data_IF_640631086944
#
_entry.id   IF_640631086944
#
_cell.length_a   1.000
_cell.length_b   1.000
_cell.length_c   1.000
_cell.angle_alpha   90.00
_cell.angle_beta   90.00
_cell.angle_gamma   90.00
#
_symmetry.space_group_name_H-M   'P 1'
#
loop_
_entity.id
_entity.type
_entity.pdbx_description
1 polymer ?
#
# COMPACT_ATOMS: atom_id res chain seq x y z
N UNK A 1 11.68 62.03 -36.08
CA UNK A 1 12.68 62.45 -36.10
C UNK A 1 13.26 62.77 -34.39
N UNK A 2 14.32 62.96 -34.59
CA UNK A 2 15.07 63.02 -32.88
C UNK A 2 15.07 64.39 -32.37
N UNK A 3 14.37 64.63 -30.88
CA UNK A 3 14.74 65.61 -30.12
C UNK A 3 14.98 64.40 -28.67
N UNK A 4 16.00 65.43 -28.00
CA UNK A 4 16.93 65.26 -26.87
C UNK A 4 17.16 65.83 -25.91
N UNK A 5 16.51 65.98 -24.31
CA UNK A 5 17.37 65.75 -23.04
C UNK A 5 17.01 67.24 -23.01
N UNK A 6 16.27 67.22 -21.52
CA UNK A 6 17.25 67.92 -20.49
C UNK A 6 16.63 67.44 -18.85
N UNK A 7 17.47 67.68 -18.02
CA UNK A 7 17.90 67.21 -16.81
C UNK A 7 18.09 67.66 -15.49
N UNK A 8 17.15 67.95 -14.89
CA UNK A 8 17.41 68.59 -13.46
C UNK A 8 17.24 67.64 -12.01
N UNK A 9 17.53 67.19 -11.57
CA UNK A 9 17.96 66.65 -10.30
C UNK A 9 18.16 67.76 -9.00
N UNK A 10 17.72 67.49 -7.62
CA UNK A 10 18.22 68.08 -6.50
C UNK A 10 18.67 67.14 -5.58
N UNK A 11 19.26 67.47 -4.75
CA UNK A 11 19.59 66.68 -3.77
C UNK A 11 19.53 66.98 -2.43
N UNK A 12 19.10 66.23 -1.39
CA UNK A 12 18.18 66.74 -0.49
C UNK A 12 19.16 67.42 0.84
N UNK A 13 18.40 67.36 2.09
CA UNK A 13 18.84 67.62 2.96
C UNK A 13 18.37 66.95 4.40
N UNK A 14 19.10 66.52 5.40
CA UNK A 14 18.96 66.27 6.29
C UNK A 14 18.72 66.92 7.94
N UNK A 15 17.45 66.86 8.49
CA UNK A 15 17.47 68.03 9.74
C UNK A 15 17.07 66.98 10.95
N UNK A 16 17.76 66.57 12.16
CA UNK A 16 17.27 65.76 13.12
C UNK A 16 16.40 66.35 13.56
N UNK A 17 15.75 65.88 14.40
CA UNK A 17 15.02 66.61 15.98
C UNK A 17 15.48 65.32 16.68
N UNK A 18 15.36 65.41 18.31
CA UNK A 18 15.77 64.72 19.34
C UNK A 18 15.11 64.96 20.46
N UNK A 19 15.24 64.13 21.41
CA UNK A 19 14.46 64.27 22.97
C UNK A 19 13.06 63.79 23.56
N UNK A 20 12.18 63.30 23.79
CA UNK A 20 12.99 62.47 25.13
C UNK A 20 11.69 61.12 25.80
N UNK A 21 12.45 60.99 26.33
CA UNK A 21 11.80 60.05 27.75
C UNK A 21 10.03 59.84 27.72
N UNK A 22 9.31 58.40 28.17
CA UNK A 22 10.22 56.70 28.65
C UNK A 22 8.91 56.15 28.33
N UNK A 23 9.03 54.72 29.23
CA UNK A 23 9.54 54.18 30.23
C UNK A 23 9.16 52.55 30.47
N UNK A 24 9.16 51.64 31.24
CA UNK A 24 8.90 50.78 31.67
C UNK A 24 8.66 49.43 30.86
N UNK A 25 9.55 48.45 30.55
CA UNK A 25 9.91 47.28 30.63
C UNK A 25 8.45 45.76 30.08
N UNK A 26 9.00 44.68 30.27
CA UNK A 26 10.29 43.94 29.93
C UNK A 26 10.45 43.24 29.44
N UNK A 27 11.58 42.33 29.45
CA UNK A 27 11.70 40.94 28.08
C UNK A 27 11.40 39.45 28.42
N UNK A 28 10.89 38.78 27.98
CA UNK A 28 10.80 37.33 28.27
C UNK A 28 12.22 36.54 27.80
N UNK A 29 12.33 35.52 28.06
CA UNK A 29 13.80 34.82 28.32
C UNK A 29 13.09 33.39 27.18
N UNK A 30 13.55 32.56 26.15
CA UNK A 30 13.60 30.86 25.99
C UNK A 30 13.42 30.11 26.94
N UNK A 31 12.88 29.20 26.39
CA UNK A 31 12.57 27.65 26.85
C UNK A 31 13.96 26.81 27.00
N UNK A 32 14.66 26.04 27.89
CA UNK A 32 15.59 25.44 27.90
C UNK A 32 15.17 24.03 28.76
N UNK A 33 15.43 22.43 28.07
CA UNK A 33 15.37 21.37 29.46
C UNK A 33 14.65 20.98 29.59
N UNK A 34 14.60 19.27 29.71
CA UNK A 34 13.66 18.33 30.09
C UNK A 34 14.36 17.38 30.95
N UNK A 35 13.34 17.58 32.26
CA UNK A 35 13.62 16.88 33.14
C UNK A 35 12.17 16.17 34.16
N UNK A 36 11.52 15.33 34.52
CA UNK A 36 12.33 14.22 35.26
C UNK A 36 11.61 13.19 34.46
N UNK A 37 12.09 11.62 34.68
CA UNK A 37 11.28 10.33 34.86
C UNK A 37 10.68 10.38 36.10
N UNK A 38 9.67 9.27 36.17
CA UNK A 38 9.40 8.49 37.44
C UNK A 38 8.89 7.44 36.83
N UNK A 39 8.63 6.35 37.43
CA UNK A 39 8.06 4.93 37.07
C UNK A 39 7.35 4.76 38.39
N UNK A 40 6.17 3.99 38.30
CA UNK A 40 5.40 3.42 39.21
C UNK A 40 4.75 1.85 38.93
N UNK A 41 4.87 0.93 39.29
CA UNK A 41 4.02 -0.11 39.49
C UNK A 41 3.04 -0.28 40.11
N UNK A 42 2.21 -0.66 40.15
CA UNK A 42 1.59 -1.70 41.69
C UNK A 42 0.42 -2.85 40.78
N UNK A 43 0.94 -3.60 42.05
CA UNK A 43 0.12 -4.66 41.99
C UNK A 43 -0.63 -5.11 43.48
N UNK A 44 -2.10 -6.15 42.53
CA UNK A 44 -2.96 -6.25 43.34
C UNK A 44 -3.68 -7.42 43.29
N UNK A 45 -3.31 -8.63 44.40
CA UNK A 45 -3.96 -9.73 43.84
C UNK A 45 -4.64 -10.55 45.21
N UNK A 46 -5.93 -11.49 45.21
CA UNK A 46 -6.01 -12.01 46.16
C UNK A 46 -7.93 -11.62 46.60
N UNK A 47 -8.53 -12.29 45.91
CA UNK A 47 -9.73 -13.49 46.51
C UNK A 47 -10.89 -13.46 47.57
N UNK A 48 -12.07 -13.40 47.17
CA UNK A 48 -13.10 -14.02 48.18
C UNK A 48 -13.91 -12.98 49.00
N UNK A 49 -15.05 -13.29 49.36
CA UNK A 49 -16.41 -14.47 49.40
C UNK A 49 -17.43 -13.83 49.11
N UNK A 50 -18.31 -14.12 48.11
CA UNK A 50 -19.16 -15.62 48.63
C UNK A 50 -20.44 -15.23 49.76
N UNK A 51 -21.77 -15.34 49.23
CA UNK A 51 -22.92 -15.91 49.61
C UNK A 51 -23.92 -15.21 48.63
N UNK A 52 -24.94 -16.65 48.05
CA UNK A 52 -26.06 -16.89 48.45
C UNK A 52 -27.26 -15.89 48.44
N UNK A 53 -28.41 -16.57 47.75
CA UNK A 53 -29.17 -17.79 47.41
C UNK A 53 -30.70 -17.38 47.51
N UNK A 54 -31.49 -17.82 45.88
CA UNK A 54 -32.75 -18.72 46.34
C UNK A 54 -33.19 -18.72 45.17
N UNK A 55 -33.75 -20.34 44.58
CA UNK A 55 -34.73 -20.42 43.58
C UNK A 55 -36.37 -20.04 43.81
N UNK A 56 -37.19 -20.74 42.43
CA UNK A 56 -37.44 -21.71 43.32
C UNK A 56 -37.08 -22.95 41.53
N UNK A 57 -37.80 -24.37 41.92
CA UNK A 57 -37.51 -25.33 40.43
C UNK A 57 -38.77 -25.69 40.60
N UNK A 58 -39.20 -26.18 39.34
CA UNK A 58 -40.29 -27.25 39.80
C UNK A 58 -40.25 -27.75 38.21
N UNK A 59 -40.02 -29.34 37.83
CA UNK A 59 -39.17 -30.42 36.96
C UNK A 59 -41.02 -30.94 36.58
N UNK A 60 -40.94 -32.23 35.80
CA UNK A 60 -40.64 -32.85 35.23
C UNK A 60 -41.08 -33.72 33.54
N UNK A 61 -39.98 -34.14 33.32
CA UNK A 61 -40.28 -35.53 32.72
C UNK A 61 -41.30 -35.81 32.10
N UNK A 62 -41.01 -36.68 30.46
CA UNK A 62 -40.16 -37.16 29.55
C UNK A 62 -40.73 -37.53 28.17
N UNK A 63 -39.81 -38.92 27.81
CA UNK A 63 -39.02 -40.14 27.75
C UNK A 63 -38.68 -40.20 26.41
N UNK A 64 -37.12 -40.90 26.26
CA UNK A 64 -37.11 -41.87 25.79
C UNK A 64 -36.58 -41.80 24.32
N UNK A 65 -35.75 -42.01 23.67
CA UNK A 65 -35.04 -42.75 22.59
C UNK A 65 -34.34 -42.17 21.64
N UNK A 66 -32.87 -42.48 21.02
CA UNK A 66 -31.93 -42.00 19.99
C UNK A 66 -32.52 -42.88 18.84
N UNK A 67 -32.63 -42.76 17.74
CA UNK A 67 -31.23 -43.30 16.97
C UNK A 67 -30.60 -42.62 15.45
N UNK A 68 -29.31 -42.73 15.59
CA UNK A 68 -28.46 -42.03 14.79
C UNK A 68 -28.47 -42.46 13.25
N UNK A 69 -28.78 -41.47 13.00
CA UNK A 69 -28.80 -41.06 11.53
C UNK A 69 -27.30 -41.04 10.67
N UNK A 70 -27.00 -42.29 9.07
CA UNK A 70 -26.43 -41.77 8.77
C UNK A 70 -26.14 -41.27 7.44
N UNK A 71 -25.14 -40.21 7.23
CA UNK A 71 -25.07 -39.48 6.04
C UNK A 71 -24.41 -40.16 5.31
N UNK A 72 -25.00 -40.31 3.68
CA UNK A 72 -24.33 -40.73 2.75
C UNK A 72 -24.00 -40.14 1.58
N UNK A 73 -22.83 -40.16 1.51
CA UNK A 73 -21.97 -39.08 0.25
C UNK A 73 -22.23 -40.09 -0.82
N UNK A 74 -23.05 -39.71 -1.84
CA UNK A 74 -23.18 -40.23 -3.62
C UNK A 74 -22.33 -39.50 -4.01
N UNK A 75 -21.32 -39.80 -4.94
CA UNK A 75 -19.90 -39.08 -5.39
C UNK A 75 -20.23 -39.49 -6.98
N UNK A 76 -20.57 -38.83 -8.10
CA UNK A 76 -20.85 -39.24 -9.37
C UNK A 76 -19.06 -38.87 -9.68
N UNK A 77 -18.77 -39.53 -10.77
CA UNK A 77 -17.74 -39.33 -11.39
C UNK A 77 -17.76 -38.58 -12.56
N UNK A 78 -17.16 -37.26 -12.72
CA UNK A 78 -16.97 -36.42 -13.88
C UNK A 78 -16.34 -37.24 -14.43
N UNK A 79 -16.01 -36.86 -15.96
CA UNK A 79 -15.30 -37.81 -16.97
C UNK A 79 -13.70 -37.05 -17.20
N UNK A 80 -12.77 -38.16 -16.69
CA UNK A 80 -11.41 -37.14 -16.99
C UNK A 80 -10.78 -36.78 -18.30
N UNK A 81 -10.20 -35.37 -18.37
CA UNK A 81 -9.07 -34.79 -19.21
C UNK A 81 -8.23 -34.92 -18.78
N UNK A 82 -7.34 -35.64 -20.10
CA UNK A 82 -6.26 -35.57 -19.95
C UNK A 82 -5.45 -34.68 -20.30
N UNK A 83 -4.62 -34.73 -19.38
CA UNK A 83 -2.92 -33.08 -19.97
C UNK A 83 -1.83 -33.82 -19.09
N UNK A 84 -0.88 -33.76 -20.40
CA UNK A 84 0.15 -34.58 -20.37
C UNK A 84 1.16 -34.06 -19.64
N UNK A 85 2.13 -34.81 -18.80
CA UNK A 85 3.17 -34.83 -17.91
C UNK A 85 4.46 -34.80 -18.46
N UNK A 86 4.63 -33.53 -17.80
CA UNK A 86 6.01 -33.27 -18.23
C UNK A 86 7.01 -33.04 -17.04
N UNK A 87 8.09 -34.42 -17.25
CA UNK A 87 8.89 -34.80 -15.63
C UNK A 87 10.08 -33.77 -16.28
N UNK A 88 10.98 -33.83 -15.13
CA UNK A 88 12.26 -33.54 -14.45
C UNK A 88 13.21 -33.49 -15.47
N UNK A 89 13.84 -32.37 -15.61
CA UNK A 89 15.21 -32.38 -16.70
C UNK A 89 15.92 -33.56 -16.97
N UNK A 90 16.85 -33.77 -18.48
CA UNK A 90 17.68 -34.09 -18.86
C UNK A 90 18.91 -33.05 -18.81
N UNK A 91 20.22 -33.56 -18.94
CA UNK A 91 20.86 -32.75 -19.12
C UNK A 91 21.63 -32.61 -20.45
N UNK A 92 21.34 -31.83 -21.78
CA UNK A 92 21.87 -31.85 -22.59
C UNK A 92 23.01 -32.15 -23.00
N UNK A 93 24.29 -32.69 -22.77
CA UNK A 93 25.43 -32.84 -23.55
C UNK A 93 25.29 -32.86 -25.24
N UNK A 94 25.53 -31.91 -25.82
CA UNK A 94 25.93 -31.91 -27.30
C UNK A 94 27.08 -31.95 -27.79
N UNK A 95 27.59 -32.93 -27.75
CA UNK A 95 29.42 -33.45 -28.11
C UNK A 95 29.54 -35.16 -27.77
N UNK A 96 30.09 -35.60 -28.94
CA UNK A 96 29.86 -37.00 -29.15
C UNK A 96 31.60 -37.11 -28.25
N UNK A 97 30.96 -38.33 -27.09
CA UNK A 97 32.27 -38.89 -26.40
C UNK A 97 32.32 -39.01 -24.97
N UNK A 98 30.60 -38.63 -24.28
CA UNK A 98 30.47 -38.54 -23.26
C UNK A 98 30.03 -39.69 -21.94
N UNK A 99 31.06 -40.94 -22.41
CA UNK A 99 30.02 -42.04 -21.78
C UNK A 99 31.14 -43.02 -21.12
N UNK A 100 32.23 -42.69 -20.67
CA UNK A 100 33.32 -43.11 -19.78
C UNK A 100 34.01 -42.91 -18.52
N UNK A 101 32.63 -42.28 -17.29
CA UNK A 101 32.75 -42.72 -15.99
C UNK A 101 31.74 -42.16 -15.17
N UNK A 102 30.78 -43.27 -14.79
CA UNK A 102 30.34 -43.70 -13.26
C UNK A 102 30.14 -44.88 -13.53
N UNK A 103 30.36 -46.05 -12.57
CA UNK A 103 30.25 -47.12 -11.64
C UNK A 103 29.74 -47.30 -10.50
N UNK A 104 28.43 -47.96 -10.76
CA UNK A 104 27.22 -47.40 -9.19
C UNK A 104 27.78 -49.09 -8.46
N UNK A 105 28.56 -48.66 -6.97
CA UNK A 105 28.97 -49.62 -6.29
C UNK A 105 28.09 -50.37 -5.63
N UNK A 106 27.79 -51.67 -5.84
CA UNK A 106 26.04 -52.38 -5.56
C UNK A 106 27.11 -53.66 -4.22
N UNK A 107 26.07 -53.54 -3.47
CA UNK A 107 25.95 -54.42 -2.02
C UNK A 107 25.48 -54.46 -1.16
N UNK A 108 24.29 -54.96 -0.60
CA UNK A 108 23.13 -55.30 0.24
C UNK A 108 24.03 -55.54 1.65
N UNK A 109 23.16 -54.52 2.61
CA UNK A 109 22.54 -55.46 3.72
C UNK A 109 21.28 -54.75 4.74
N UNK A 110 20.85 -55.67 5.30
CA UNK A 110 19.26 -55.27 5.55
C UNK A 110 19.20 -54.51 6.90
N UNK A 111 19.06 -53.49 7.56
CA UNK A 111 17.93 -53.36 9.22
C UNK A 111 16.92 -52.59 8.97
N UNK A 112 16.36 -53.10 9.38
CA UNK A 112 14.88 -52.26 9.58
C UNK A 112 14.50 -50.67 9.69
N UNK A 113 13.20 -50.03 9.74
CA UNK A 113 12.45 -48.91 9.52
C UNK A 113 12.29 -48.11 11.14
N UNK A 114 12.87 -46.79 10.96
CA UNK A 114 11.76 -45.89 12.09
C UNK A 114 11.44 -44.78 11.53
N UNK A 115 10.82 -44.12 10.84
CA UNK A 115 10.38 -42.86 9.81
C UNK A 115 10.10 -41.77 10.74
N UNK A 116 10.46 -41.32 10.21
CA UNK A 116 11.08 -39.02 11.11
C UNK A 116 12.22 -38.81 10.44
N UNK A 117 12.00 -38.23 9.09
CA UNK A 117 12.98 -37.18 8.41
C UNK A 117 12.30 -35.84 8.06
N UNK A 118 12.47 -34.50 8.52
CA UNK A 118 12.23 -33.21 7.77
C UNK A 118 12.73 -33.23 6.49
N UNK A 119 12.40 -33.33 5.49
CA UNK A 119 12.19 -33.06 4.21
C UNK A 119 11.36 -31.47 4.26
N UNK A 120 12.66 -30.88 4.28
CA UNK A 120 12.03 -29.30 3.76
C UNK A 120 11.73 -28.64 2.58
N UNK A 121 11.04 -28.74 1.93
CA UNK A 121 10.62 -28.17 0.16
C UNK A 121 10.74 -26.61 0.72
N UNK A 122 11.29 -26.20 -0.03
CA UNK A 122 10.91 -24.70 -0.09
C UNK A 122 9.90 -24.82 -0.99
N UNK A 123 8.34 -24.22 -0.63
CA UNK A 123 7.34 -23.72 -1.37
C UNK A 123 8.08 -22.15 -1.91
N UNK A 124 8.12 -21.89 -3.07
CA UNK A 124 7.33 -20.54 -3.62
C UNK A 124 6.16 -19.72 -3.56
N UNK A 125 5.78 -20.02 -2.10
CA UNK A 125 4.45 -19.37 -1.44
C UNK A 125 4.52 -18.28 -2.70
N UNK A 126 3.25 -18.26 -3.64
CA UNK A 126 2.73 -17.25 -4.38
C UNK A 126 2.27 -16.34 -3.23
N UNK A 127 2.52 -15.26 -3.72
CA UNK A 127 1.99 -14.17 -2.42
C UNK A 127 0.28 -14.12 -1.89
N UNK A 128 -0.17 -14.48 -0.60
CA UNK A 128 -1.27 -15.39 -0.06
C UNK A 128 -2.84 -14.51 -1.43
N UNK A 129 -3.19 -15.52 -2.47
CA UNK A 129 -3.62 -14.84 -3.42
C UNK A 129 -5.47 -14.67 -2.93
N UNK A 130 -5.66 -14.37 -1.51
CA UNK A 130 -6.43 -14.46 -0.68
C UNK A 130 -7.02 -13.17 -1.11
N UNK A 131 -8.25 -13.32 -1.34
CA UNK A 131 -10.01 -12.11 -1.41
C UNK A 131 -9.85 -11.42 -0.66
N UNK A 132 -10.01 -10.08 -0.27
CA UNK A 132 -10.58 -9.25 1.29
C UNK A 132 -11.49 -9.60 1.43
N UNK A 133 -11.73 -9.18 2.76
CA UNK A 133 -12.82 -9.22 3.41
C UNK A 133 -13.55 -7.33 3.48
N UNK A 134 -14.74 -7.69 2.27
CA UNK A 134 -15.41 -6.36 1.95
C UNK A 134 -16.60 -6.16 2.65
N UNK A 135 -16.93 -5.17 3.56
CA UNK A 135 -17.92 -4.95 4.27
C UNK A 135 -18.53 -3.44 4.47
N UNK A 136 -19.74 -3.27 3.48
CA UNK A 136 -20.06 -1.57 3.16
C UNK A 136 -18.89 -0.75 2.35
N UNK A 137 -18.49 0.06 2.59
CA UNK A 137 -17.53 0.97 2.27
C UNK A 137 -16.26 0.77 3.47
N UNK A 138 -15.99 -0.69 3.77
CA UNK A 138 -14.61 -0.93 4.52
C UNK A 138 -14.17 -2.43 3.69
N UNK A 139 -12.81 -2.55 3.48
CA UNK A 139 -12.11 -3.50 3.22
C UNK A 139 -10.78 -3.84 3.90
N UNK A 140 -10.78 -4.91 4.34
CA UNK A 140 -9.79 -5.71 5.32
C UNK A 140 -9.04 -6.56 4.26
N UNK A 141 -7.54 -6.21 3.99
CA UNK A 141 -6.99 -6.89 3.46
C UNK A 141 -6.46 -7.85 3.86
N UNK A 142 -6.52 -8.81 3.76
CA UNK A 142 -6.25 -10.46 5.14
C UNK A 142 -5.20 -10.79 4.35
N UNK A 143 -3.88 -10.00 3.81
CA UNK A 143 -2.38 -10.29 3.34
C UNK A 143 -1.57 -9.28 4.68
N UNK A 144 -2.29 -8.38 5.06
CA UNK A 144 -1.11 -7.98 6.25
C UNK A 144 -2.39 -7.28 6.90
N UNK A 145 -3.60 -7.84 7.05
CA UNK A 145 -4.86 -6.87 8.01
C UNK A 145 -5.32 -5.70 7.94
N UNK A 146 -4.57 -5.12 7.17
CA UNK A 146 -4.90 -3.44 7.27
C UNK A 146 -6.25 -3.77 6.56
N UNK A 147 -7.34 -2.63 7.37
CA UNK A 147 -8.49 -2.28 6.65
C UNK A 147 -8.63 -0.87 6.43
N UNK A 148 -8.68 -0.55 4.96
CA UNK A 148 -8.72 0.77 4.35
C UNK A 148 -10.64 1.17 3.84
N UNK A 149 -10.71 2.55 4.14
CA UNK A 149 -12.05 2.80 4.16
C UNK A 149 -12.71 2.62 2.06
N UNK A 150 -13.51 2.82 1.57
CA UNK A 150 -13.95 2.83 0.24
C UNK A 150 -15.16 3.55 -0.27
N UNK A 151 -14.75 4.06 -1.13
CA UNK A 151 -15.80 5.24 -1.76
C UNK A 151 -16.27 4.33 -2.98
N UNK A 152 -17.84 5.00 -3.52
CA UNK A 152 -18.57 4.09 -4.73
C UNK A 152 -17.95 5.34 -5.53
N UNK A 153 -17.37 4.83 -6.95
CA UNK A 153 -17.32 5.73 -7.96
C UNK A 153 -17.63 5.08 -9.30
N UNK A 154 -18.18 5.68 -10.15
CA UNK A 154 -18.94 5.67 -11.56
C UNK A 154 -19.37 3.62 -11.19
N UNK A 155 -20.22 3.67 -10.39
CA UNK A 155 -20.44 2.00 -10.03
C UNK A 155 -19.64 1.11 -9.56
N UNK A 156 -18.38 1.50 -9.32
CA UNK A 156 -17.23 0.54 -8.48
C UNK A 156 -17.28 1.14 -7.13
N UNK A 157 -16.42 -0.03 -6.53
CA UNK A 157 -15.71 0.28 -4.93
C UNK A 157 -14.43 0.78 -5.61
N UNK A 158 -13.78 1.82 -4.52
CA UNK A 158 -12.30 2.45 -4.63
C UNK A 158 -11.68 2.33 -3.14
N UNK A 159 -10.43 2.13 -3.14
CA UNK A 159 -9.88 2.67 -1.74
C UNK A 159 -10.13 4.64 -1.90
N UNK A 160 -10.46 4.34 -0.70
CA UNK A 160 -10.49 6.16 -0.47
C UNK A 160 -9.40 6.43 0.69
N UNK A 161 -8.26 5.56 0.40
CA UNK A 161 -6.82 5.91 1.33
C UNK A 161 -5.88 5.19 0.23
N UNK A 162 -4.60 5.41 0.51
CA UNK A 162 -3.38 4.75 -0.17
C UNK A 162 -2.98 2.97 0.17
N UNK A 163 -3.08 2.50 -0.61
CA UNK A 163 -2.92 1.44 -0.12
C UNK A 163 -1.21 1.34 0.52
N UNK A 164 -0.64 0.54 1.40
CA UNK A 164 -0.02 0.18 2.83
C UNK A 164 0.30 -1.18 2.70
N UNK A 165 -0.08 -1.74 1.45
CA UNK A 165 1.05 -3.28 1.77
C UNK A 165 2.22 -3.62 1.10
N UNK A 166 3.15 -3.85 2.04
CA UNK A 166 4.21 -4.08 2.32
C UNK A 166 4.71 -5.02 1.20
N UNK A 167 4.08 -6.50 1.14
CA UNK A 167 4.95 -7.71 0.65
C UNK A 167 5.36 -7.52 -1.36
N UNK A 168 5.33 -6.35 -1.71
CA UNK A 168 5.24 -5.94 -3.51
C UNK A 168 6.19 -5.09 -3.27
N UNK A 169 7.28 -4.89 -2.03
CA UNK A 169 8.44 -3.89 -2.49
C UNK A 169 7.87 -2.29 -2.29
N UNK A 170 6.88 -1.83 -1.76
CA UNK A 170 6.35 -0.59 -1.54
C UNK A 170 7.20 -0.04 -0.32
N UNK A 171 7.84 1.57 -1.19
CA UNK A 171 8.65 2.43 0.07
C UNK A 171 7.72 3.47 0.99
N UNK A 172 8.06 3.66 2.20
CA UNK A 172 7.63 4.67 2.85
C UNK A 172 8.57 6.56 1.90
N UNK A 173 8.03 7.13 1.84
CA UNK A 173 8.44 8.56 1.87
C UNK A 173 9.20 8.60 2.69
N UNK A 174 10.66 9.37 2.00
CA UNK A 174 11.74 9.20 2.68
C UNK A 174 12.10 8.00 3.84
N UNK A 175 11.75 6.69 3.27
CA UNK A 175 11.91 5.84 4.06
C UNK A 175 11.46 5.86 5.50
N UNK A 176 10.63 6.66 5.82
CA UNK A 176 10.45 6.99 7.27
C UNK A 176 8.99 6.25 7.77
N UNK A 177 9.01 5.33 8.58
CA UNK A 177 8.05 4.50 8.54
C UNK A 177 6.86 4.63 8.74
N UNK A 178 6.87 6.76 9.65
CA UNK A 178 5.65 7.00 9.94
C UNK A 178 4.87 7.44 8.80
N UNK A 179 5.56 8.02 7.90
CA UNK A 179 4.98 8.17 6.56
C UNK A 179 4.47 7.20 5.85
N UNK A 180 4.32 5.90 6.06
CA UNK A 180 3.75 4.54 5.53
C UNK A 180 2.36 4.88 6.58
N UNK A 181 2.10 4.74 7.53
CA UNK A 181 0.98 5.19 8.91
C UNK A 181 0.31 5.59 7.97
N UNK A 182 0.75 7.37 7.96
CA UNK A 182 -0.34 8.65 7.43
C UNK A 182 -0.87 8.30 5.88
N UNK A 183 0.41 8.06 5.19
CA UNK A 183 0.16 8.22 3.39
C UNK A 183 0.28 7.19 2.63
N UNK A 184 0.27 6.00 3.09
CA UNK A 184 0.45 4.64 2.45
C UNK A 184 1.83 4.69 1.71
N UNK A 185 1.78 3.19 1.01
CA UNK A 185 3.64 3.26 0.12
C UNK A 185 3.59 3.63 -1.04
N UNK A 186 4.72 4.03 -1.48
CA UNK A 186 4.72 4.49 -2.99
C UNK A 186 6.12 3.17 -3.75
N UNK A 187 5.49 2.78 -4.81
CA UNK A 187 4.96 1.40 -5.53
C UNK A 187 6.05 1.72 -6.69
N UNK A 188 7.23 1.06 -7.50
CA UNK A 188 7.25 1.17 -8.86
C UNK A 188 5.89 0.38 -9.31
N UNK A 189 5.97 0.64 -10.66
CA UNK A 189 4.69 0.62 -11.89
C UNK A 189 4.75 -0.83 -11.54
N UNK A 190 6.15 -2.02 -11.68
CA UNK A 190 5.88 -3.24 -11.77
C UNK A 190 5.38 -4.02 -10.11
N UNK A 191 5.54 -3.10 -9.21
CA UNK A 191 5.26 -3.22 -7.81
C UNK A 191 3.87 -3.01 -7.92
N UNK A 192 3.10 -1.76 -8.00
CA UNK A 192 1.41 -1.32 -8.13
C UNK A 192 0.99 -2.57 -8.81
N UNK A 193 1.23 -3.02 -9.85
CA UNK A 193 0.25 -4.00 -10.72
C UNK A 193 0.14 -5.26 -10.28
N UNK A 194 1.14 -5.73 -9.31
CA UNK A 194 0.68 -7.16 -7.68
C UNK A 194 0.31 -6.28 -6.82
N UNK A 195 0.34 -5.39 -6.48
CA UNK A 195 0.39 -4.65 -5.03
C UNK A 195 -1.29 -4.64 -4.63
N UNK A 196 -2.55 -4.71 -5.18
CA UNK A 196 -3.73 -4.67 -4.99
C UNK A 196 -3.85 -6.10 -4.77
N UNK A 197 -5.24 -6.56 -3.61
CA UNK A 197 -4.96 -7.73 -3.50
C UNK A 197 -6.18 -8.35 -4.48
N UNK A 198 -6.82 -9.57 -4.54
CA UNK A 198 -7.46 -10.53 -5.21
C UNK A 198 -8.55 -9.66 -5.75
N UNK A 199 -9.17 -9.72 -6.41
CA UNK A 199 -10.65 -8.93 -7.10
C UNK A 199 -10.03 -7.67 -6.95
N UNK A 200 -8.99 -7.27 -6.73
CA UNK A 200 -8.75 -5.76 -6.93
C UNK A 200 -7.68 -5.50 -8.07
N UNK A 201 -7.88 -4.16 -8.75
CA UNK A 201 -6.59 -4.00 -9.51
C UNK A 201 -6.17 -2.13 -9.72
N UNK A 202 -5.61 -1.74 -9.97
CA UNK A 202 -5.37 -0.91 -11.05
C UNK A 202 -6.45 0.33 -11.55
N UNK A 203 -6.83 1.25 -11.47
CA UNK A 203 -8.18 1.42 -12.36
C UNK A 203 -7.91 1.84 -13.51
N UNK A 204 -8.53 1.41 -14.85
CA UNK A 204 -8.01 1.78 -16.29
C UNK A 204 -8.65 3.28 -16.46
N UNK A 205 -8.70 3.77 -17.78
CA UNK A 205 -8.77 5.21 -17.74
C UNK A 205 -9.82 5.49 -17.49
N UNK A 206 -11.41 5.09 -17.76
CA UNK A 206 -12.72 5.19 -17.83
C UNK A 206 -13.06 5.40 -16.35
N UNK A 207 -12.37 4.62 -15.62
CA UNK A 207 -12.61 4.66 -13.65
C UNK A 207 -11.16 5.66 -13.49
N UNK A 208 -10.51 5.86 -13.84
CA UNK A 208 -9.75 7.28 -13.25
C UNK A 208 -10.17 8.21 -13.97
N UNK A 209 -10.63 9.08 -14.60
CA UNK A 209 -11.57 9.78 -15.57
C UNK A 209 -12.62 10.16 -14.35
N UNK A 210 -13.59 8.69 -14.41
CA UNK A 210 -14.20 9.15 -12.98
C UNK A 210 -14.37 9.69 -11.71
N UNK A 211 -13.37 9.28 -11.25
CA UNK A 211 -12.33 9.26 -9.94
C UNK A 211 -12.13 10.88 -10.28
N UNK A 212 -11.13 11.26 -11.53
CA UNK A 212 -11.14 12.76 -11.22
C UNK A 212 -12.29 14.26 -11.23
N UNK A 213 -13.55 13.44 -12.45
CA UNK A 213 -14.53 14.32 -12.23
C UNK A 213 -15.63 14.24 -11.07
N UNK A 214 -15.15 13.35 -9.89
CA UNK A 214 -15.70 13.04 -8.49
C UNK A 214 -14.82 14.10 -7.41
N UNK A 215 -15.80 15.36 -7.37
CA UNK A 215 -15.17 16.59 -6.39
C UNK A 215 -15.69 15.64 -4.48
N UNK A 216 -16.33 14.46 -4.53
CA UNK A 216 -16.00 13.94 -3.43
C UNK A 216 -15.44 12.97 -3.01
N UNK A 217 -14.53 12.13 -4.35
CA UNK A 217 -13.50 11.37 -3.99
C UNK A 217 -12.43 11.34 -3.26
N UNK A 218 -11.77 11.38 -2.18
CA UNK A 218 -10.85 11.44 -1.07
C UNK A 218 -9.35 11.42 -1.95
N UNK A 219 -9.31 12.27 -2.77
CA UNK A 219 -7.39 12.18 -2.90
C UNK A 219 -6.85 12.21 -2.38
N UNK A 220 -4.85 12.32 -2.05
CA UNK A 220 -4.48 12.12 -0.96
C UNK A 220 -3.11 12.98 -1.85
N UNK A 221 -2.27 13.65 -1.39
CA UNK A 221 -0.71 14.44 -1.51
C UNK A 221 0.42 13.60 -0.95
N UNK A 222 0.53 11.91 -1.78
CA UNK A 222 1.31 11.56 -0.83
C UNK A 222 2.58 11.40 -1.35
N UNK A 223 3.11 12.52 -2.56
CA UNK A 223 4.09 12.79 -2.90
C UNK A 223 4.46 11.99 -3.88
N UNK A 224 6.19 11.90 -4.42
CA UNK A 224 6.60 10.79 -5.20
C UNK A 224 7.87 10.62 -4.56
N UNK A 225 8.75 9.40 -5.11
CA UNK A 225 9.92 9.31 -4.81
C UNK A 225 10.68 8.76 -6.02
N UNK A 226 12.38 8.79 -6.31
CA UNK A 226 12.78 8.12 -6.81
C UNK A 226 14.38 7.87 -6.64
N UNK A 227 14.47 6.86 -6.68
CA UNK A 227 15.85 6.18 -6.70
C UNK A 227 16.65 7.08 -5.12
N UNK A 228 15.92 7.07 -4.24
CA UNK A 228 15.96 7.70 -2.68
C UNK A 228 15.60 9.29 -2.76
N UNK A 229 15.50 10.04 -3.52
CA UNK A 229 14.76 11.36 -3.84
C UNK A 229 13.22 11.75 -3.87
N UNK A 230 12.76 11.51 -2.35
CA UNK A 230 11.27 12.27 -1.87
C UNK A 230 10.87 13.40 -2.33
N UNK A 231 9.70 13.99 -3.04
CA UNK A 231 9.63 15.19 -3.02
C UNK A 231 8.04 15.01 -3.22
N UNK A 232 7.38 16.74 -2.93
CA UNK A 232 6.15 16.97 -2.89
C UNK A 232 5.00 16.28 -2.07
N UNK A 233 5.74 15.79 -0.71
CA UNK A 233 4.49 15.22 0.40
C UNK A 233 3.65 16.36 0.56
N UNK A 234 2.50 16.31 0.72
CA UNK A 234 1.60 17.87 0.97
C UNK A 234 0.96 18.55 0.01
N UNK A 235 1.81 18.60 -1.07
CA UNK A 235 1.74 19.13 -1.88
C UNK A 235 0.86 18.46 -3.19
N UNK A 236 1.37 17.71 -3.57
CA UNK A 236 0.93 16.59 -4.81
C UNK A 236 0.46 15.06 -4.62
N UNK A 237 -0.19 14.91 -5.37
CA UNK A 237 -0.67 13.45 -4.92
C UNK A 237 -0.10 12.56 -6.72
N UNK A 238 -0.23 11.66 -6.92
CA UNK A 238 0.59 11.15 -7.91
C UNK A 238 0.61 9.34 -7.99
N UNK A 239 -0.52 8.94 -8.50
CA UNK A 239 -1.35 7.96 -8.59
C UNK A 239 -1.07 7.13 -9.80
N UNK A 240 -0.72 5.42 -9.49
CA UNK A 240 -0.65 4.58 -10.63
C UNK A 240 -2.33 4.71 -11.10
N UNK A 241 -1.83 4.49 -12.23
CA UNK A 241 -2.78 3.69 -13.10
C UNK A 241 -2.71 1.94 -14.20
N UNK A 242 -3.83 1.59 -14.67
CA UNK A 242 -3.44 0.84 -16.03
C UNK A 242 -3.68 1.05 -17.07
N UNK A 243 -3.46 2.78 -17.27
CA UNK A 243 -4.13 3.13 -18.66
C UNK A 243 -2.89 3.52 -19.74
N UNK A 244 -2.93 3.02 -20.92
CA UNK A 244 -1.95 3.54 -21.94
C UNK A 244 -2.45 4.87 -22.06
N UNK A 245 -0.75 5.12 -22.24
CA UNK A 245 -0.29 6.38 -22.83
C UNK A 245 -1.41 6.95 -24.18
N UNK A 246 -2.34 8.17 -24.08
CA UNK A 246 -2.52 8.85 -25.36
C UNK A 246 -2.29 10.57 -25.71
N UNK A 247 -2.71 10.59 -27.15
CA UNK A 247 -2.60 12.44 -27.03
C UNK A 247 -3.21 13.11 -26.43
N UNK A 248 -2.58 14.15 -25.48
CA UNK A 248 -3.59 15.06 -24.67
C UNK A 248 -3.13 14.80 -23.15
N UNK A 249 -2.87 13.51 -22.80
CA UNK A 249 -1.88 13.35 -21.65
C UNK A 249 -0.58 14.58 -21.36
N UNK A 250 0.05 14.45 -20.13
CA UNK A 250 0.79 15.83 -20.07
C UNK A 250 1.94 14.70 -20.41
N UNK A 251 3.11 15.31 -20.97
CA UNK A 251 4.19 14.34 -21.55
C UNK A 251 4.16 13.28 -22.37
N UNK A 252 3.40 13.41 -22.67
CA UNK A 252 2.74 12.47 -23.83
C UNK A 252 4.49 12.32 -24.95
N UNK A 253 4.57 13.66 -25.38
CA UNK A 253 5.73 13.34 -26.46
C UNK A 253 6.74 13.68 -26.24
N UNK A 254 6.71 13.72 -24.69
CA UNK A 254 8.45 13.65 -24.10
C UNK A 254 8.84 12.20 -23.18
N UNK A 255 8.16 11.59 -23.30
CA UNK A 255 8.09 9.97 -22.43
C UNK A 255 7.47 8.96 -23.36
N UNK A 256 8.13 8.45 -23.79
CA UNK A 256 7.74 7.88 -25.18
C UNK A 256 8.06 6.51 -25.41
N UNK A 257 7.26 5.18 -25.35
CA UNK A 257 8.08 3.82 -25.37
C UNK A 257 7.62 3.34 -24.20
N UNK A 258 8.30 1.49 -23.65
CA UNK A 258 7.78 0.92 -22.61
C UNK A 258 8.22 1.08 -21.11
N UNK A 259 9.11 2.30 -21.36
CA UNK A 259 9.59 2.65 -20.23
C UNK A 259 8.66 3.35 -19.20
N UNK A 260 7.40 3.83 -20.08
CA UNK A 260 6.21 5.01 -19.11
C UNK A 260 5.10 4.53 -19.51
N UNK A 261 4.00 5.23 -18.55
CA UNK A 261 3.05 4.73 -18.40
C UNK A 261 2.01 5.86 -17.54
N UNK A 262 0.68 5.56 -17.91
CA UNK A 262 -0.24 6.95 -17.02
C UNK A 262 -0.36 6.61 -15.71
N UNK A 263 -0.32 8.03 -15.15
CA UNK A 263 -0.45 8.37 -13.36
C UNK A 263 -1.69 9.32 -13.96
N UNK A 264 -2.26 9.58 -12.73
CA UNK A 264 -2.81 10.89 -12.18
C UNK A 264 -2.04 11.19 -11.15
N UNK A 265 -2.23 12.97 -11.58
CA UNK A 265 -1.49 14.04 -10.35
C UNK A 265 -2.23 14.72 -9.98
N UNK A 266 -2.49 14.72 -9.19
CA UNK A 266 -3.36 15.88 -8.35
C UNK A 266 -2.38 16.97 -7.70
N UNK A 267 -3.18 18.36 -7.66
CA UNK A 267 -2.39 19.44 -6.74
C UNK A 267 -3.10 19.66 -5.76
N UNK A 268 -2.43 20.42 -4.58
CA UNK A 268 -3.12 21.08 -4.09
C UNK A 268 -3.16 22.62 -4.28
N UNK A 269 -4.76 22.49 -4.12
CA UNK A 269 -4.96 24.02 -4.22
C UNK A 269 -4.10 25.42 -4.25
N UNK A 270 -3.57 25.35 -3.10
CA UNK A 270 -2.68 26.30 -2.91
C UNK A 270 -1.15 26.58 -3.68
N UNK A 271 -0.96 25.19 -3.87
CA UNK A 271 0.22 24.31 -4.40
C UNK A 271 -0.18 25.15 -6.04
N UNK A 272 -0.86 24.42 -6.64
CA UNK A 272 -1.66 24.53 -7.88
C UNK A 272 -1.36 26.10 -8.17
N UNK A 273 -1.99 27.31 -7.23
CA UNK A 273 -2.32 28.53 -7.43
C UNK A 273 -3.67 28.74 -8.57
N UNK A 274 -3.87 30.24 -8.99
CA UNK A 274 -5.15 30.61 -9.16
C UNK A 274 -5.04 30.23 -10.60
N UNK A 275 -5.82 29.58 -11.36
CA UNK A 275 -6.60 29.14 -12.98
C UNK A 275 -5.22 27.88 -13.25
N UNK A 276 -4.78 27.04 -12.34
CA UNK A 276 -4.09 25.59 -12.84
C UNK A 276 -5.36 24.68 -12.50
N UNK A 277 -5.30 23.86 -13.40
CA UNK A 277 -5.51 22.32 -13.65
C UNK A 277 -5.12 21.50 -12.12
N UNK A 278 -5.86 21.20 -11.49
CA UNK A 278 -5.63 20.34 -10.09
C UNK A 278 -5.30 19.08 -10.31
N UNK A 279 -6.09 18.29 -11.46
CA UNK A 279 -6.21 16.90 -11.68
C UNK A 279 -6.31 16.87 -12.87
N UNK A 280 -5.31 15.83 -13.41
CA UNK A 280 -4.87 15.61 -15.11
C UNK A 280 -4.30 14.22 -15.01
N UNK A 281 -4.20 13.58 -16.62
CA UNK A 281 -3.41 12.45 -16.79
C UNK A 281 -1.85 12.36 -17.18
N UNK A 282 -0.74 12.34 -16.80
CA UNK A 282 0.35 12.31 -17.15
C UNK A 282 1.16 11.24 -17.28
N UNK A 283 1.94 10.63 -18.56
CA UNK A 283 2.74 10.14 -19.06
C UNK A 283 4.19 9.83 -17.99
N UNK A 284 4.85 9.22 -17.18
CA UNK A 284 5.74 8.77 -16.57
C UNK A 284 6.37 8.05 -16.20
N UNK A 285 7.91 7.63 -16.15
CA UNK A 285 8.50 6.68 -15.64
C UNK A 285 8.09 5.36 -14.95
N UNK A 286 8.54 4.34 -15.22
CA UNK A 286 7.96 3.02 -14.79
C UNK A 286 8.67 2.70 -13.11
N UNK A 287 9.67 3.69 -13.30
CA UNK A 287 10.81 2.98 -12.24
C UNK A 287 10.58 4.11 -10.89
N UNK A 288 9.79 5.30 -11.42
CA UNK A 288 9.71 6.13 -9.94
C UNK A 288 8.61 5.35 -9.02
N UNK A 289 8.42 5.99 -7.93
CA UNK A 289 7.49 5.61 -6.85
C UNK A 289 6.48 6.35 -6.89
N UNK A 290 4.92 5.66 -6.66
CA UNK A 290 3.79 6.62 -6.58
C UNK A 290 3.00 5.82 -6.17
N UNK A 291 1.84 6.14 -5.53
CA UNK A 291 0.57 5.89 -4.83
C UNK A 291 -0.47 4.88 -5.16
N UNK A 292 -0.76 3.90 -4.83
CA UNK A 292 -1.77 2.84 -5.33
C UNK A 292 -3.37 3.31 -4.37
N UNK A 293 -4.04 3.43 -5.28
CA UNK A 293 -5.71 3.32 -5.38
C UNK A 293 -5.96 2.40 -6.31
N UNK A 294 -6.63 0.95 -5.58
CA UNK A 294 -6.96 -0.34 -5.77
C UNK A 294 -8.30 0.11 -6.23
N UNK A 295 -8.95 -0.51 -7.81
CA UNK A 295 -10.99 -0.28 -7.67
C UNK A 295 -10.89 -2.20 -7.67
N UNK A 296 -12.19 -2.17 -7.49
CA UNK A 296 -12.97 -3.99 -7.35
C UNK A 296 -12.99 -4.15 -8.90
N UNK A 297 -12.69 -5.09 -9.58
CA UNK A 297 -12.83 -5.51 -10.67
C UNK A 297 -13.88 -5.67 -11.49
#
# INVERSE_FOLDING_TARGET
MKKKILSLGFIGVSTLFWACADDTSPVAPPPTSYTESSSSVFVGTSSSSAQQQTTPTYSSSATSKDPAVKHVVVTEPAPGVNYPDIYNKEVFCFTEGCEKTVTPPSSSSKAQATSSSNGGGITIDAPENKAPTVNGLTMTDTRDNKTYTLAQVGGKLWMAQDLNYEGSTGECYNEVAANCASNGRLYTFNSAQRACPSGWRLPNREEAQAAINDESYPWSYSGRCKDGDCNFLGQMGFHWTSATPQDGDKNFDSNVGDNYTVIIVEKEPEYAGENKELKFFQVDAKNKRFSVRCVQE
#
